data_IF_934696029498
#
_entry.id   IF_934696029498
#
_cell.length_a   1.000
_cell.length_b   1.000
_cell.length_c   1.000
_cell.angle_alpha   90.00
_cell.angle_beta   90.00
_cell.angle_gamma   90.00
#
_symmetry.space_group_name_H-M   'P 1'
#
loop_
_entity.id
_entity.type
_entity.pdbx_description
1 polymer ?
#
# COMPACT_ATOMS: atom_id res chain seq x y z
N UNK A 1 -13.10 -4.74 -24.09
CA UNK A 1 -12.85 -5.99 -23.31
C UNK A 1 -13.28 -4.96 -21.81
N UNK A 2 -14.04 -6.08 -21.13
CA UNK A 2 -14.44 -5.88 -19.61
C UNK A 2 -13.01 -6.09 -18.55
N UNK A 3 -13.11 -5.06 -17.67
CA UNK A 3 -11.69 -5.40 -16.99
C UNK A 3 -12.25 -6.50 -15.76
N UNK A 4 -11.21 -7.42 -15.69
CA UNK A 4 -10.95 -8.37 -14.75
C UNK A 4 -10.85 -8.41 -13.36
N UNK A 5 -11.94 -8.46 -12.91
CA UNK A 5 -12.08 -8.46 -11.35
C UNK A 5 -10.79 -9.41 -10.58
N UNK A 6 -10.11 -9.04 -9.63
CA UNK A 6 -8.94 -9.46 -8.63
C UNK A 6 -9.46 -10.94 -8.34
N UNK A 7 -10.32 -11.41 -8.06
CA UNK A 7 -11.47 -12.85 -8.17
C UNK A 7 -10.71 -13.60 -9.24
N UNK A 8 -11.09 -13.30 -10.29
CA UNK A 8 -11.25 -13.82 -11.37
C UNK A 8 -9.96 -13.81 -11.93
N UNK A 9 -8.41 -12.55 -11.55
CA UNK A 9 -7.58 -12.66 -11.86
C UNK A 9 -6.33 -13.92 -11.37
N UNK A 10 -6.84 -14.14 -10.06
CA UNK A 10 -6.55 -15.34 -8.82
C UNK A 10 -6.82 -16.39 -9.06
N UNK A 11 -7.90 -16.55 -9.77
CA UNK A 11 -8.76 -17.82 -10.34
C UNK A 11 -7.90 -18.35 -11.63
N UNK A 12 -7.67 -17.40 -12.57
CA UNK A 12 -6.82 -17.25 -13.83
C UNK A 12 -5.52 -17.94 -13.69
N UNK A 13 -4.76 -17.17 -12.56
CA UNK A 13 -3.23 -17.37 -12.01
C UNK A 13 -3.18 -19.00 -12.15
N UNK A 14 -4.12 -19.59 -11.19
CA UNK A 14 -4.10 -20.61 -10.34
C UNK A 14 -4.63 -22.22 -12.06
N UNK A 15 -5.43 -21.38 -12.43
CA UNK A 15 -5.68 -21.95 -13.80
C UNK A 15 -4.52 -22.30 -14.50
N UNK A 16 -4.10 -21.05 -14.39
CA UNK A 16 -2.31 -20.93 -15.91
C UNK A 16 -1.25 -22.33 -14.94
N UNK A 17 -1.03 -21.79 -14.00
CA UNK A 17 -0.04 -22.74 -13.12
C UNK A 17 -0.55 -24.35 -13.33
N UNK A 18 -1.34 -24.62 -12.99
CA UNK A 18 -2.30 -25.87 -12.83
C UNK A 18 -1.94 -26.39 -14.54
N UNK A 19 -2.66 -25.84 -15.64
CA UNK A 19 -2.31 -26.87 -16.73
C UNK A 19 -1.07 -26.24 -17.60
N UNK A 20 0.21 -25.55 -17.03
CA UNK A 20 1.15 -25.57 -17.09
C UNK A 20 1.94 -27.34 -16.76
N UNK A 21 2.07 -27.29 -15.05
CA UNK A 21 2.27 -28.35 -14.06
C UNK A 21 1.87 -29.66 -15.35
N UNK A 22 0.54 -29.61 -15.93
CA UNK A 22 -0.17 -31.12 -16.41
C UNK A 22 1.00 -30.89 -17.71
N UNK A 23 1.23 -29.92 -18.35
CA UNK A 23 1.87 -29.74 -19.66
C UNK A 23 3.61 -30.17 -19.56
N UNK A 24 3.39 -30.57 -18.30
CA UNK A 24 4.97 -31.12 -18.03
C UNK A 24 5.25 -32.04 -17.45
N UNK A 25 3.94 -33.22 -17.23
CA UNK A 25 3.60 -34.59 -17.16
C UNK A 25 3.14 -35.45 -17.70
N UNK A 26 4.67 -35.80 -18.44
CA UNK A 26 4.91 -36.49 -19.49
C UNK A 26 6.66 -37.39 -19.49
N UNK A 27 6.76 -38.40 -19.87
CA UNK A 27 7.76 -38.89 -19.74
C UNK A 27 9.05 -38.43 -20.90
N UNK A 28 9.78 -37.89 -21.02
CA UNK A 28 10.89 -37.05 -21.83
C UNK A 28 11.78 -37.81 -22.37
N UNK A 29 11.70 -37.94 -23.63
CA UNK A 29 12.90 -38.84 -24.79
C UNK A 29 13.62 -38.52 -24.79
N UNK A 30 14.01 -37.18 -25.11
CA UNK A 30 15.15 -36.42 -25.50
C UNK A 30 15.56 -34.91 -24.63
N UNK A 31 16.54 -34.45 -24.70
CA UNK A 31 16.39 -32.98 -24.48
C UNK A 31 15.86 -31.44 -24.70
N UNK A 32 14.90 -32.15 -25.91
CA UNK A 32 14.17 -30.96 -25.87
C UNK A 32 12.70 -30.70 -24.90
N UNK A 33 12.49 -31.88 -24.77
CA UNK A 33 11.54 -32.50 -23.81
C UNK A 33 11.95 -31.90 -22.27
N UNK A 34 12.81 -32.18 -22.08
CA UNK A 34 13.30 -31.62 -20.98
C UNK A 34 13.56 -30.07 -20.92
N UNK A 35 13.58 -29.31 -21.83
CA UNK A 35 13.84 -28.12 -21.57
C UNK A 35 12.35 -27.43 -21.17
N UNK A 36 11.33 -27.92 -22.95
CA UNK A 36 9.60 -27.79 -22.66
C UNK A 36 9.07 -28.23 -20.86
N UNK A 37 9.72 -28.91 -20.56
CA UNK A 37 8.94 -29.60 -18.70
C UNK A 37 9.97 -28.26 -17.77
N UNK A 38 11.48 -28.12 -18.30
CA UNK A 38 11.81 -27.00 -17.31
C UNK A 38 10.74 -25.92 -17.34
N UNK A 39 10.30 -25.04 -18.90
CA UNK A 39 9.92 -24.04 -19.08
C UNK A 39 9.09 -24.13 -18.73
N UNK A 40 7.73 -25.64 -18.62
CA UNK A 40 6.13 -25.42 -18.08
C UNK A 40 6.10 -25.29 -16.81
N UNK A 41 7.39 -26.22 -15.90
CA UNK A 41 7.58 -25.92 -14.48
C UNK A 41 7.30 -24.54 -14.32
N UNK A 42 8.77 -23.87 -14.83
CA UNK A 42 9.06 -22.55 -14.04
C UNK A 42 7.43 -21.51 -14.35
N UNK A 43 6.93 -21.91 -15.74
CA UNK A 43 5.48 -21.07 -15.81
C UNK A 43 4.82 -21.18 -15.13
N UNK A 44 4.62 -22.31 -14.22
CA UNK A 44 3.59 -22.90 -13.46
C UNK A 44 4.29 -21.89 -12.09
N UNK A 45 5.48 -22.31 -11.37
CA UNK A 45 5.69 -21.55 -10.02
C UNK A 45 5.33 -20.22 -10.34
N UNK A 46 5.47 -19.28 -11.44
CA UNK A 46 5.68 -17.76 -11.61
C UNK A 46 4.15 -17.26 -11.60
N UNK A 47 3.48 -18.44 -12.10
CA UNK A 47 1.87 -17.82 -12.05
C UNK A 47 1.15 -18.25 -10.39
N UNK A 48 1.54 -19.53 -9.66
CA UNK A 48 1.44 -19.67 -8.74
C UNK A 48 1.90 -18.34 -7.41
N UNK A 49 3.28 -18.26 -7.30
CA UNK A 49 3.43 -17.09 -6.87
C UNK A 49 2.84 -15.52 -6.82
N UNK A 50 2.41 -15.49 -8.28
CA UNK A 50 0.77 -14.02 -8.64
C UNK A 50 -0.02 -14.74 -7.82
N UNK A 51 -0.45 -16.04 -7.99
CA UNK A 51 -1.61 -16.09 -7.60
C UNK A 51 -1.92 -15.99 -5.75
N UNK A 52 -0.29 -16.19 -5.34
CA UNK A 52 -0.63 -16.14 -4.02
C UNK A 52 0.00 -14.64 -3.44
N UNK A 53 0.29 -13.47 -4.27
CA UNK A 53 0.15 -11.70 -4.01
C UNK A 53 -0.84 -11.47 -4.08
N UNK A 54 -1.52 -11.85 -5.22
CA UNK A 54 -2.93 -11.62 -5.62
C UNK A 54 -3.86 -11.90 -4.38
N UNK A 55 -3.91 -12.73 -3.73
CA UNK A 55 -4.35 -13.02 -2.67
C UNK A 55 -4.00 -12.09 -1.70
N UNK A 56 -2.79 -12.03 -1.28
CA UNK A 56 -2.58 -10.66 -0.30
C UNK A 56 -2.89 -9.48 -0.69
N UNK A 57 -3.23 -8.92 -1.52
CA UNK A 57 -3.52 -7.93 -2.30
C UNK A 57 -5.04 -7.60 -1.94
N UNK A 58 -5.89 -9.21 -2.23
CA UNK A 58 -7.22 -9.15 -1.98
C UNK A 58 -7.32 -8.68 -0.73
N UNK A 59 -6.54 -9.04 0.54
CA UNK A 59 -6.89 -9.13 2.18
C UNK A 59 -6.56 -8.13 2.44
N UNK A 60 -5.14 -6.92 1.88
CA UNK A 60 -5.43 -5.71 2.12
C UNK A 60 -6.35 -4.66 1.55
N UNK A 61 -7.24 -4.70 0.50
CA UNK A 61 -8.07 -4.14 0.40
C UNK A 61 -9.46 -4.58 0.68
N UNK A 62 -9.87 -5.66 1.31
CA UNK A 62 -11.20 -5.78 2.02
C UNK A 62 -11.00 -5.37 3.02
N UNK A 63 -9.31 -5.38 4.32
CA UNK A 63 -9.00 -4.88 5.45
C UNK A 63 -8.97 -3.58 5.12
N UNK A 64 -8.80 -2.78 3.89
CA UNK A 64 -9.17 -1.32 3.66
C UNK A 64 -10.53 -0.82 3.64
N UNK A 65 -11.18 -1.84 3.04
CA UNK A 65 -13.05 -1.46 2.99
C UNK A 65 -13.61 -1.48 4.37
N UNK A 66 -13.26 -2.64 5.53
CA UNK A 66 -13.48 -2.93 7.02
C UNK A 66 -13.15 -1.54 7.60
N UNK A 67 -11.99 -0.58 7.35
CA UNK A 67 -11.26 0.16 7.73
C UNK A 67 -10.22 -0.14 9.06
N UNK A 68 -9.62 -1.41 8.59
CA UNK A 68 -8.79 -1.81 9.27
C UNK A 68 -7.44 -1.30 9.32
N UNK A 69 -7.43 -0.36 7.66
CA UNK A 69 -5.76 -0.17 7.58
C UNK A 69 -6.62 1.75 7.35
N UNK A 70 -5.88 2.29 7.84
CA UNK A 70 -5.75 3.82 8.15
C UNK A 70 -4.21 4.53 6.82
N UNK A 71 -4.64 5.17 5.89
CA UNK A 71 -3.71 5.70 5.23
C UNK A 71 -3.12 7.06 5.73
N UNK A 72 -2.36 7.27 6.51
CA UNK A 72 -1.38 8.36 7.16
C UNK A 72 -1.29 9.44 6.10
N UNK A 73 -1.20 10.71 6.50
CA UNK A 73 -1.24 11.83 5.66
C UNK A 73 0.14 12.06 5.13
N UNK A 74 1.15 11.43 5.65
CA UNK A 74 2.86 11.92 5.68
C UNK A 74 3.46 10.70 6.06
N UNK A 75 4.53 10.13 5.49
CA UNK A 75 5.42 9.29 6.16
C UNK A 75 6.00 10.46 7.85
N UNK A 76 6.66 9.40 8.78
CA UNK A 76 7.21 10.03 9.69
C UNK A 76 8.43 10.48 9.51
N UNK A 77 9.15 11.64 9.67
CA UNK A 77 10.69 12.31 9.14
C UNK A 77 9.99 13.17 8.05
N UNK A 78 8.78 13.76 7.80
CA UNK A 78 8.25 14.35 6.96
C UNK A 78 8.14 16.02 7.85
N UNK A 79 8.84 17.16 7.14
CA UNK A 79 8.79 18.51 7.35
C UNK A 79 7.26 18.70 6.95
N UNK A 80 6.89 19.71 8.63
CA UNK A 80 5.64 20.22 8.60
C UNK A 80 5.68 21.57 9.07
N UNK A 81 4.66 22.42 9.41
CA UNK A 81 4.64 23.80 9.62
C UNK A 81 3.04 23.89 10.77
N UNK A 82 3.49 24.04 11.67
CA UNK A 82 2.69 24.26 13.06
C UNK A 82 2.20 25.85 13.29
N UNK A 83 1.04 26.01 13.81
CA UNK A 83 0.94 27.93 13.51
C UNK A 83 0.75 27.36 15.65
N UNK A 84 1.51 28.60 15.95
CA UNK A 84 1.89 28.72 17.43
C UNK A 84 1.41 29.98 17.52
N UNK A 85 0.48 30.58 18.16
CA UNK A 85 0.09 31.81 18.15
C UNK A 85 -0.11 32.70 17.05
N UNK A 86 0.63 33.53 16.86
CA UNK A 86 1.24 34.35 15.75
C UNK A 86 2.16 34.07 14.64
N UNK A 87 2.75 33.02 15.34
CA UNK A 87 3.76 32.26 14.32
C UNK A 87 3.73 30.86 13.95
N UNK A 88 4.60 30.67 12.54
CA UNK A 88 4.56 29.36 12.15
C UNK A 88 5.99 28.85 12.41
N UNK A 89 5.62 27.53 12.49
CA UNK A 89 7.06 26.88 13.20
C UNK A 89 7.63 26.07 12.30
N UNK A 90 8.74 25.37 12.02
CA UNK A 90 8.58 24.37 10.86
C UNK A 90 9.36 23.06 12.10
N UNK A 91 8.33 22.14 11.70
CA UNK A 91 8.84 20.65 12.59
C UNK A 91 8.86 19.76 11.61
N UNK A 92 9.69 18.55 12.69
CA UNK A 92 9.36 16.90 11.87
C UNK A 92 8.54 15.97 12.07
N UNK A 93 7.76 15.30 11.75
CA UNK A 93 6.67 14.69 12.25
C UNK A 93 8.08 13.48 12.81
N UNK A 94 7.36 12.68 14.18
CA UNK A 94 8.00 11.62 15.32
C UNK A 94 6.39 10.73 14.86
N UNK A 95 5.12 11.36 15.03
CA UNK A 95 3.81 10.63 15.18
C UNK A 95 3.13 11.12 14.68
N UNK A 96 2.01 10.33 14.77
CA UNK A 96 0.28 10.32 13.96
C UNK A 96 -0.23 9.77 14.89
N UNK A 97 -1.01 10.50 15.34
CA UNK A 97 -2.43 9.45 16.08
C UNK A 97 -3.45 10.14 15.17
N UNK A 98 -4.33 8.79 15.34
CA UNK A 98 -6.07 8.61 14.69
C UNK A 98 -6.63 8.83 15.70
N UNK A 99 -7.12 9.92 16.32
CA UNK A 99 -8.63 10.36 17.27
C UNK A 99 -9.99 9.15 16.66
N UNK A 100 -10.90 9.02 17.10
CA UNK A 100 -12.09 8.44 17.24
C UNK A 100 -13.23 8.99 15.82
N UNK A 101 -12.31 10.18 15.50
CA UNK A 101 -13.73 10.57 13.77
C UNK A 101 -12.71 10.30 12.89
N UNK A 102 -11.25 10.02 12.80
CA UNK A 102 -10.68 10.02 11.85
C UNK A 102 -9.46 10.87 11.53
N UNK A 103 -9.59 11.91 12.67
CA UNK A 103 -9.04 13.50 12.61
C UNK A 103 -7.74 13.00 12.81
N UNK A 104 -6.33 13.41 12.18
CA UNK A 104 -5.16 13.04 12.49
C UNK A 104 -4.30 14.47 13.46
N UNK A 105 -3.67 13.60 14.42
CA UNK A 105 -2.58 14.53 15.23
C UNK A 105 -1.45 14.34 14.99
N UNK A 106 -0.39 15.50 14.72
CA UNK A 106 0.65 15.25 14.43
C UNK A 106 1.73 15.80 16.00
N UNK A 107 2.78 14.71 16.01
CA UNK A 107 3.41 15.12 16.81
C UNK A 107 5.26 14.98 16.64
N UNK A 108 6.00 16.00 16.66
CA UNK A 108 7.29 16.35 16.98
C UNK A 108 8.35 15.98 18.11
N UNK A 109 9.68 15.90 18.04
CA UNK A 109 10.58 15.70 19.13
C UNK A 109 10.10 14.60 20.39
N UNK A 110 9.82 13.52 19.91
CA UNK A 110 9.02 12.28 20.32
C UNK A 110 7.85 12.44 21.40
N UNK A 111 7.54 13.48 21.78
CA UNK A 111 6.75 14.16 22.87
C UNK A 111 5.74 15.49 22.87
N UNK A 112 6.27 16.33 21.85
CA UNK A 112 5.60 17.02 21.03
C UNK A 112 4.45 17.20 20.14
N UNK A 113 2.96 17.48 21.04
CA UNK A 113 2.02 17.65 20.08
C UNK A 113 1.85 19.13 19.67
N UNK A 114 1.77 18.24 18.07
CA UNK A 114 1.58 20.07 17.39
C UNK A 114 0.52 20.36 17.01
N UNK A 115 -0.54 19.54 17.13
CA UNK A 115 -1.73 20.06 16.56
C UNK A 115 -2.21 19.27 15.56
N UNK A 116 -4.02 18.83 15.33
CA UNK A 116 -4.67 18.25 14.21
C UNK A 116 -3.76 19.04 12.92
N UNK A 117 -4.00 18.10 12.07
CA UNK A 117 -4.21 18.18 10.42
C UNK A 117 -4.79 19.06 9.79
N UNK A 118 -4.46 19.87 9.29
CA UNK A 118 -4.80 21.14 8.35
C UNK A 118 -6.18 21.58 9.27
N UNK A 119 -5.59 21.86 10.20
CA UNK A 119 -6.54 22.98 11.61
C UNK A 119 -5.06 23.91 12.12
N UNK A 120 -4.40 22.87 12.70
CA UNK A 120 -3.19 24.07 13.55
C UNK A 120 -2.01 23.30 12.58
N UNK A 121 -1.70 22.20 11.77
CA UNK A 121 -0.69 21.91 11.54
C UNK A 121 -0.81 21.69 9.95
N UNK A 122 0.73 21.91 9.45
CA UNK A 122 -0.17 21.80 7.78
C UNK A 122 1.26 21.10 7.19
N UNK A 123 1.30 20.33 5.77
CA UNK A 123 1.82 19.84 4.95
C UNK A 123 2.82 20.46 3.87
N UNK A 124 2.31 22.57 3.66
CA UNK A 124 2.87 22.92 3.44
C UNK A 124 3.00 24.43 4.29
N UNK A 125 4.24 25.16 4.30
CA UNK A 125 4.18 26.16 4.73
C UNK A 125 3.11 27.52 4.15
N UNK A 126 2.88 27.47 3.04
CA UNK A 126 1.87 28.28 2.20
C UNK A 126 0.57 27.89 2.95
N UNK A 127 0.24 26.69 2.87
CA UNK A 127 -0.99 26.90 3.77
C UNK A 127 -1.43 26.90 4.72
N UNK A 128 -0.12 26.99 5.89
CA UNK A 128 -0.27 27.78 7.36
C UNK A 128 -0.36 28.94 7.20
N UNK A 129 0.73 29.53 6.40
CA UNK A 129 0.44 30.78 6.24
C UNK A 129 -1.22 31.55 5.87
N UNK A 130 -2.01 31.09 5.11
CA UNK A 130 -3.16 30.88 4.15
C UNK A 130 -4.17 30.84 5.51
N UNK A 131 -3.99 29.83 6.15
CA UNK A 131 -4.60 29.46 7.55
C UNK A 131 -4.41 30.64 8.50
N UNK A 132 -3.60 31.12 8.94
CA UNK A 132 -3.30 32.24 9.78
C UNK A 132 -3.71 33.41 9.36
N UNK A 133 -4.16 33.59 8.10
CA UNK A 133 -4.96 35.01 7.85
C UNK A 133 -5.54 34.78 8.39
N UNK A 134 -6.58 33.60 8.43
CA UNK A 134 -8.16 33.40 8.33
C UNK A 134 -8.54 33.61 9.88
N UNK A 135 -7.44 33.66 10.89
CA UNK A 135 -7.72 34.16 12.19
C UNK A 135 -8.13 35.15 12.52
#
# INVERSE_FOLDING_TARGET
MERLTLEEAIVHAKEVAEKNYRGADFESIDYIDDDIKTNCIKCAEEHMQLAEWLEELKSYKEAEEQGLLVRLPCPVGTTVWDICGMDIRENVVCGIECGKNGKQFLWANHDEWLGELNDLVFLTREAAEKKLEEF
#
